data_IF_280592788129
#
_entry.id   IF_280592788129
#
_cell.length_a   1.000
_cell.length_b   1.000
_cell.length_c   1.000
_cell.angle_alpha   90.00
_cell.angle_beta   90.00
_cell.angle_gamma   90.00
#
_symmetry.space_group_name_H-M   'P 1'
#
loop_
_entity.id
_entity.type
_entity.pdbx_description
1 polymer ?
#
# COMPACT_ATOMS: atom_id res chain seq x y z
N UNK A 1 15.77 14.13 6.70
CA UNK A 1 15.46 14.33 4.86
C UNK A 1 14.59 14.99 4.50
N UNK A 2 14.95 15.72 3.12
CA UNK A 2 14.01 16.35 2.19
C UNK A 2 13.36 15.89 1.35
N UNK A 3 11.85 16.20 1.50
CA UNK A 3 10.85 15.62 0.26
C UNK A 3 11.35 15.33 -1.15
N UNK A 4 12.28 16.43 -1.24
CA UNK A 4 13.15 16.75 -2.60
C UNK A 4 13.71 14.94 -3.28
N UNK A 5 14.40 14.37 -2.39
CA UNK A 5 15.55 12.96 -2.71
C UNK A 5 13.89 12.02 -3.27
N UNK A 6 12.53 12.31 -2.90
CA UNK A 6 11.65 11.17 -3.19
C UNK A 6 10.95 11.37 -4.86
N UNK A 7 11.44 12.22 -5.45
CA UNK A 7 10.80 12.93 -6.39
C UNK A 7 10.03 11.79 -7.96
N UNK A 8 11.51 10.94 -7.96
CA UNK A 8 11.52 9.68 -8.84
C UNK A 8 10.56 8.33 -8.57
N UNK A 9 9.90 8.41 -7.04
CA UNK A 9 9.20 7.25 -6.61
C UNK A 9 7.56 7.77 -6.43
N UNK A 10 7.82 9.03 -6.79
CA UNK A 10 6.34 9.55 -6.97
C UNK A 10 5.71 9.65 -8.54
N UNK A 11 4.32 8.65 -8.81
CA UNK A 11 3.65 8.68 -10.04
C UNK A 11 2.91 9.68 -9.66
N UNK A 12 2.77 10.94 -10.42
CA UNK A 12 1.64 11.88 -10.72
C UNK A 12 0.18 11.07 -11.23
N UNK A 13 -0.55 11.79 -10.31
CA UNK A 13 -1.91 11.41 -11.62
C UNK A 13 -1.88 12.13 -12.70
N UNK A 14 -2.06 11.05 -13.77
CA UNK A 14 -2.45 11.34 -15.21
C UNK A 14 -1.46 10.71 -15.94
N UNK A 15 -0.28 10.68 -15.29
CA UNK A 15 1.00 9.76 -16.06
C UNK A 15 0.38 8.58 -16.21
N UNK A 16 0.45 8.49 -17.66
CA UNK A 16 0.88 6.95 -18.41
C UNK A 16 1.99 6.22 -18.29
N UNK A 17 2.83 6.08 -16.74
CA UNK A 17 3.60 5.39 -17.09
C UNK A 17 3.80 4.04 -16.73
N UNK A 18 4.54 3.50 -17.69
CA UNK A 18 4.82 1.87 -18.33
C UNK A 18 5.84 1.50 -17.15
N UNK A 19 5.14 0.57 -16.43
CA UNK A 19 6.24 0.00 -15.34
C UNK A 19 7.39 -0.69 -15.81
N UNK A 20 7.51 -1.11 -17.29
CA UNK A 20 8.50 -1.23 -17.28
C UNK A 20 9.39 -1.13 -17.73
N UNK A 21 9.22 0.71 -17.78
CA UNK A 21 10.59 1.56 -18.06
C UNK A 21 10.54 2.37 -16.55
N UNK A 22 10.16 2.02 -15.41
CA UNK A 22 10.32 2.02 -14.13
C UNK A 22 12.04 0.98 -13.68
N UNK A 23 12.53 1.86 -12.92
CA UNK A 23 13.61 1.09 -12.41
C UNK A 23 13.08 0.25 -11.39
N UNK A 24 13.68 -1.16 -11.17
CA UNK A 24 13.06 -2.53 -10.09
C UNK A 24 14.40 -1.98 -9.20
N UNK A 25 15.71 -1.68 -9.42
CA UNK A 25 16.57 -1.61 -8.67
C UNK A 25 16.78 -0.10 -8.02
N UNK A 26 17.45 0.22 -6.41
CA UNK A 26 17.29 0.98 -5.77
C UNK A 26 18.25 2.38 -6.53
N UNK A 27 17.93 3.81 -6.00
CA UNK A 27 18.23 4.57 -6.43
C UNK A 27 19.18 4.84 -5.89
N UNK A 28 20.38 6.11 -6.82
CA UNK A 28 21.64 5.86 -5.94
C UNK A 28 21.76 7.24 -4.70
N UNK A 29 20.35 7.44 -4.51
CA UNK A 29 20.35 8.14 -3.26
C UNK A 29 19.96 7.49 -1.81
N UNK A 30 20.03 6.03 -1.83
CA UNK A 30 20.26 5.75 -0.77
C UNK A 30 20.99 5.14 -0.06
N UNK A 31 21.38 4.97 1.32
CA UNK A 31 22.86 4.94 1.80
C UNK A 31 23.15 3.60 1.08
N UNK A 32 24.75 3.64 0.65
CA UNK A 32 25.96 3.15 0.29
C UNK A 32 26.28 1.31 1.13
N UNK A 33 25.72 1.58 2.24
CA UNK A 33 26.38 0.64 3.32
C UNK A 33 24.77 0.47 3.91
N UNK A 34 25.22 -1.19 4.64
CA UNK A 34 23.83 -1.91 5.40
C UNK A 34 24.13 -0.93 6.63
N UNK A 35 24.92 -0.42 7.49
CA UNK A 35 25.12 0.07 8.58
C UNK A 35 24.35 1.53 8.11
N UNK A 36 24.96 2.04 7.43
CA UNK A 36 23.98 3.69 7.30
C UNK A 36 22.75 3.90 7.20
N UNK A 37 22.34 2.42 6.47
CA UNK A 37 20.94 1.99 6.60
C UNK A 37 20.03 1.74 7.33
N UNK A 38 20.62 0.77 8.44
CA UNK A 38 20.20 0.37 9.81
C UNK A 38 20.24 1.94 10.72
N UNK A 39 21.19 2.43 10.55
CA UNK A 39 20.94 4.02 11.60
C UNK A 39 20.03 5.20 11.14
N UNK A 40 19.74 5.47 9.54
CA UNK A 40 18.65 6.22 9.31
C UNK A 40 17.21 5.64 9.49
N UNK A 41 17.30 3.89 9.09
CA UNK A 41 16.31 3.54 9.71
C UNK A 41 15.89 3.38 11.12
N UNK A 42 16.79 3.53 11.86
CA UNK A 42 16.33 3.71 13.23
C UNK A 42 16.24 5.08 13.83
N UNK A 43 16.60 6.07 13.39
CA UNK A 43 15.75 7.26 13.56
C UNK A 43 14.73 7.53 12.85
N UNK A 44 14.04 7.13 11.51
CA UNK A 44 12.83 6.93 10.79
C UNK A 44 11.48 6.24 11.58
N UNK A 45 12.58 5.32 12.31
CA UNK A 45 11.64 4.44 13.26
C UNK A 45 10.83 5.32 14.51
N UNK A 46 11.88 6.31 15.38
CA UNK A 46 11.34 6.70 16.04
C UNK A 46 10.53 8.15 15.55
N UNK A 47 10.94 8.68 14.64
CA UNK A 47 9.71 10.11 14.31
C UNK A 47 8.62 9.35 13.94
N UNK A 48 8.28 8.21 13.16
CA UNK A 48 6.99 7.24 12.77
C UNK A 48 6.68 7.23 13.97
N UNK A 49 6.97 6.75 15.29
CA UNK A 49 6.11 6.43 16.33
C UNK A 49 5.65 7.97 17.15
N UNK A 50 6.56 8.44 17.05
CA UNK A 50 6.27 10.82 17.71
C UNK A 50 4.76 10.35 16.78
N UNK A 51 4.87 10.99 15.22
CA UNK A 51 4.22 11.09 14.50
C UNK A 51 2.64 10.48 14.92
N UNK A 52 2.73 9.08 14.52
CA UNK A 52 1.58 8.19 14.54
C UNK A 52 0.94 8.73 16.48
N UNK A 53 1.68 8.88 17.36
CA UNK A 53 0.84 9.03 18.45
C UNK A 53 0.13 10.14 18.53
N UNK A 54 0.99 11.49 17.81
CA UNK A 54 0.42 12.80 17.52
C UNK A 54 -1.12 12.94 16.66
N UNK A 55 -0.51 11.73 15.52
CA UNK A 55 -1.91 11.32 13.98
C UNK A 55 -3.10 11.19 15.40
N UNK A 56 -2.65 9.99 16.58
CA UNK A 56 -3.78 9.08 16.87
C UNK A 56 -4.63 9.88 18.20
N UNK A 57 -3.60 10.78 18.66
CA UNK A 57 -4.40 11.80 19.91
C UNK A 57 -5.05 13.00 19.03
N UNK A 58 -4.60 13.38 17.65
CA UNK A 58 -5.19 14.26 17.44
C UNK A 58 -6.85 13.84 16.62
N UNK A 59 -6.76 12.86 16.10
CA UNK A 59 -7.86 12.36 15.91
C UNK A 59 -9.08 13.06 14.96
N UNK A 60 -7.96 13.74 13.51
CA UNK A 60 -8.94 14.69 13.18
C UNK A 60 -8.96 14.29 11.47
N UNK A 61 -8.07 13.48 11.50
CA UNK A 61 -7.42 12.40 10.06
C UNK A 61 -7.68 11.22 10.40
N UNK A 62 -7.80 10.45 9.16
CA UNK A 62 -7.52 8.92 9.25
C UNK A 62 -6.42 8.65 7.73
N UNK A 63 -5.51 7.70 8.14
CA UNK A 63 -4.16 7.62 7.08
C UNK A 63 -5.04 5.76 6.68
N UNK A 64 -5.17 5.93 4.94
CA UNK A 64 -4.67 3.99 4.37
C UNK A 64 -3.65 4.34 3.41
N UNK A 65 -3.31 3.14 4.06
CA UNK A 65 -1.88 2.88 3.16
C UNK A 65 -1.88 1.63 2.70
N UNK A 66 -1.93 1.57 1.32
CA UNK A 66 -2.60 0.55 0.33
C UNK A 66 -1.17 -0.10 -0.38
N UNK A 67 -0.44 -0.91 0.25
CA UNK A 67 0.69 -1.89 -0.97
C UNK A 67 0.06 -3.20 -1.30
N UNK A 68 0.57 -2.27 -2.67
CA UNK A 68 1.03 -3.16 -4.13
C UNK A 68 2.11 -3.78 -4.40
N UNK A 69 2.23 -4.90 -4.85
CA UNK A 69 3.00 -5.33 -6.00
C UNK A 69 3.10 -7.17 -6.01
N UNK A 70 4.06 -7.42 -6.81
CA UNK A 70 4.25 -9.19 -7.36
C UNK A 70 3.94 -10.00 -6.22
N UNK A 71 4.05 -11.25 -6.10
CA UNK A 71 4.53 -11.96 -5.44
C UNK A 71 5.91 -12.11 -5.42
N UNK A 72 5.85 -12.16 -3.70
CA UNK A 72 7.15 -11.84 -3.05
C UNK A 72 7.89 -10.12 -3.54
N UNK A 73 7.11 -10.01 -3.65
CA UNK A 73 8.20 -8.83 -3.55
C UNK A 73 8.41 -7.67 -2.19
N UNK A 74 7.75 -8.33 -1.09
CA UNK A 74 7.74 -8.28 0.37
C UNK A 74 7.09 -6.95 0.68
N UNK A 75 6.09 -7.49 0.74
CA UNK A 75 4.80 -6.74 1.19
C UNK A 75 5.07 -6.62 2.81
N UNK A 76 4.27 -7.98 3.28
CA UNK A 76 4.72 -8.59 4.33
C UNK A 76 6.30 -8.08 5.73
N UNK A 77 7.16 -8.42 4.82
CA UNK A 77 8.52 -7.30 5.08
C UNK A 77 8.50 -6.38 5.34
N UNK A 78 7.98 -5.28 4.33
CA UNK A 78 8.07 -4.31 4.47
C UNK A 78 6.83 -3.52 5.71
N UNK A 79 5.79 -3.85 5.52
CA UNK A 79 5.07 -3.82 6.62
C UNK A 79 6.22 -4.19 8.22
N UNK A 80 6.15 -5.33 8.30
CA UNK A 80 6.58 -5.86 10.05
C UNK A 80 8.71 -4.96 9.97
N UNK A 81 9.07 -4.34 9.12
CA UNK A 81 10.03 -3.55 9.09
C UNK A 81 9.44 -1.82 9.57
N UNK A 82 9.04 -1.45 8.50
CA UNK A 82 8.48 -0.06 8.50
C UNK A 82 8.02 0.44 9.84
N UNK A 83 6.51 -0.80 10.54
CA UNK A 83 5.74 -0.48 11.45
C UNK A 83 6.67 -0.63 12.70
N UNK A 84 8.02 -0.86 12.50
CA UNK A 84 8.60 -1.75 13.84
C UNK A 84 8.38 -1.34 15.14
N UNK A 85 8.13 -1.00 16.30
CA UNK A 85 8.06 0.04 17.52
C UNK A 85 7.36 0.85 17.29
N UNK A 86 6.04 0.96 16.29
CA UNK A 86 5.41 2.05 16.39
C UNK A 86 4.09 1.33 17.38
N UNK A 87 3.57 2.24 18.15
CA UNK A 87 2.67 1.76 19.13
C UNK A 87 1.45 1.08 18.76
N UNK A 88 0.39 -0.15 18.41
CA UNK A 88 -0.11 -0.92 17.98
C UNK A 88 -1.08 -0.35 18.54
N UNK A 89 -1.74 0.17 19.21
CA UNK A 89 -3.21 1.29 19.54
C UNK A 89 -3.26 2.33 17.80
N UNK A 90 -4.23 2.32 17.22
CA UNK A 90 -4.58 3.25 16.04
C UNK A 90 -3.78 2.51 15.22
N UNK A 91 -3.23 1.51 15.05
CA UNK A 91 -2.57 0.88 13.38
C UNK A 91 -2.68 -0.43 13.27
N UNK A 92 -3.98 -0.78 12.43
CA UNK A 92 -4.03 -1.91 12.32
C UNK A 92 -3.75 -2.27 10.40
N UNK A 93 -3.44 -3.98 10.45
CA UNK A 93 -3.23 -4.43 9.12
C UNK A 93 -4.72 -5.34 8.62
N UNK A 94 -5.07 -4.88 7.49
CA UNK A 94 -6.20 -5.90 6.78
C UNK A 94 -5.04 -6.09 5.77
N UNK A 95 -5.09 -7.60 5.06
CA UNK A 95 -4.78 -8.99 4.03
C UNK A 95 -6.49 -8.81 3.64
N UNK A 96 -5.91 -8.42 2.07
CA UNK A 96 -7.19 -8.69 0.79
C UNK A 96 -6.96 -10.12 0.32
N UNK A 97 -7.89 -11.34 0.40
CA UNK A 97 -7.58 -13.00 0.29
C UNK A 97 -8.40 -13.16 -0.29
N UNK A 98 -8.49 -14.36 -1.50
CA UNK A 98 -9.92 -14.36 -1.84
C UNK A 98 -11.44 -14.41 -1.15
N UNK A 99 -12.21 -13.85 -1.33
CA UNK A 99 -12.98 -13.34 -0.77
C UNK A 99 -14.43 -14.86 -0.37
N UNK A 100 -14.59 -14.45 0.67
CA UNK A 100 -15.47 -15.42 1.43
C UNK A 100 -16.91 -15.41 0.58
N UNK A 101 -17.62 -16.58 1.16
CA UNK A 101 -18.71 -16.72 0.67
C UNK A 101 -19.71 -15.80 1.00
N UNK A 102 -19.74 -14.88 1.96
CA UNK A 102 -20.41 -14.06 2.52
C UNK A 102 -19.83 -12.56 1.96
N UNK A 103 -18.49 -12.59 1.35
CA UNK A 103 -17.97 -11.24 0.97
C UNK A 103 -18.33 -11.07 0.05
N UNK A 104 -18.92 -12.46 -0.93
CA UNK A 104 -18.59 -12.72 -2.38
C UNK A 104 -20.54 -12.56 -2.83
N UNK A 105 -21.14 -12.38 -1.97
CA UNK A 105 -22.49 -12.16 -1.83
C UNK A 105 -22.99 -10.56 -1.95
N UNK A 106 -21.64 -9.68 -1.57
CA UNK A 106 -22.12 -8.48 -1.47
C UNK A 106 -21.21 -7.45 -2.60
N UNK A 107 -20.94 -6.47 -2.98
CA UNK A 107 -20.55 -6.12 -3.79
C UNK A 107 -18.75 -6.28 -3.22
N UNK A 108 -18.15 -5.84 -4.29
CA UNK A 108 -16.72 -5.82 -3.69
C UNK A 108 -15.68 -5.02 -3.28
N UNK A 109 -16.40 -3.78 -3.31
CA UNK A 109 -15.65 -3.05 -2.06
C UNK A 109 -16.47 -3.01 -0.60
N UNK A 110 -17.63 -3.92 -0.34
CA UNK A 110 -18.38 -4.25 0.90
C UNK A 110 -17.48 -4.32 2.03
N UNK A 111 -16.53 -5.50 1.60
CA UNK A 111 -15.16 -6.07 2.89
C UNK A 111 -14.08 -5.27 2.78
N UNK A 112 -13.90 -4.33 1.42
CA UNK A 112 -13.03 -3.05 1.89
C UNK A 112 -13.30 -2.38 2.66
N UNK A 113 -14.74 -1.62 2.81
CA UNK A 113 -15.17 -0.53 3.38
C UNK A 113 -15.17 -0.88 5.44
N UNK A 114 -15.19 -1.62 5.38
CA UNK A 114 -15.51 -2.65 6.85
C UNK A 114 -13.86 -2.34 7.14
N UNK A 115 -12.93 -2.56 6.57
CA UNK A 115 -11.71 -2.21 6.64
C UNK A 115 -11.02 -0.44 6.84
N UNK A 116 -11.81 0.25 6.37
CA UNK A 116 -11.43 1.42 6.41
C UNK A 116 -10.82 2.41 7.88
N UNK A 117 -10.02 2.84 8.18
CA UNK A 117 -10.08 3.35 9.08
C UNK A 117 -10.50 4.26 9.77
N UNK A 118 -10.96 4.76 10.87
CA UNK A 118 -11.50 5.70 11.97
C UNK A 118 -10.33 6.69 12.16
N UNK A 119 -11.02 7.85 12.43
CA UNK A 119 -10.37 8.94 12.87
C UNK A 119 -9.07 8.76 13.72
N UNK A 120 -7.81 9.27 13.67
CA UNK A 120 -6.27 8.76 14.35
C UNK A 120 -6.23 6.91 14.15
N UNK A 121 -6.41 6.60 13.21
CA UNK A 121 -6.23 5.60 12.94
C UNK A 121 -5.62 5.40 11.80
N UNK A 122 -4.80 4.51 11.86
CA UNK A 122 -3.45 4.14 10.53
C UNK A 122 -3.93 2.62 10.13
N UNK A 123 -5.03 2.56 8.50
CA UNK A 123 -4.69 1.17 8.51
C UNK A 123 -3.50 1.13 6.92
N UNK A 124 -3.85 -0.45 7.43
CA UNK A 124 -2.41 -0.51 6.35
C UNK A 124 -2.95 -2.13 5.54
N UNK A 125 -3.30 -1.48 4.08
CA UNK A 125 -3.78 -3.08 3.36
C UNK A 125 -2.25 -3.64 2.88
N UNK A 126 -2.67 -5.02 3.08
CA UNK A 126 -1.69 -5.94 2.13
C UNK A 126 -2.26 -6.59 1.86
N UNK A 127 -2.17 -5.79 0.09
CA UNK A 127 -2.86 -6.26 -1.09
C UNK A 127 -4.37 -5.38 -0.86
N UNK A 128 -5.06 -5.17 -1.61
CA UNK A 128 -5.97 -4.36 -1.68
C UNK A 128 -7.41 -4.77 -2.45
N UNK A 129 -8.27 -3.33 -2.58
CA UNK A 129 -9.30 -3.60 -3.19
C UNK A 129 -9.44 -3.72 -5.14
N UNK A 130 -7.74 -3.38 -5.37
CA UNK A 130 -6.79 -3.27 -6.64
C UNK A 130 -7.04 -4.90 -6.72
N UNK A 131 -7.01 -6.08 -5.94
CA UNK A 131 -7.18 -7.53 -6.52
C UNK A 131 -8.21 -8.16 -7.23
N UNK A 132 -9.92 -7.18 -6.91
CA UNK A 132 -10.61 -7.24 -7.50
C UNK A 132 -10.91 -6.61 -8.72
N UNK A 133 -9.90 -6.24 -9.50
CA UNK A 133 -9.58 -6.05 -11.00
C UNK A 133 -8.51 -6.62 -11.40
N UNK A 134 -7.50 -6.73 -11.15
CA UNK A 134 -5.85 -7.47 -11.08
C UNK A 134 -5.83 -9.21 -11.36
N UNK A 135 -6.11 -9.64 -10.26
CA UNK A 135 -6.77 -10.79 -9.90
C UNK A 135 -7.85 -11.37 -10.87
N UNK A 136 -8.66 -11.05 -10.62
CA UNK A 136 -9.81 -10.81 -11.51
C UNK A 136 -9.75 -11.00 -13.10
N UNK A 137 -9.23 -10.04 -13.28
CA UNK A 137 -8.83 -9.80 -15.16
C UNK A 137 -7.21 -11.14 -15.14
N UNK A 138 -6.45 -11.10 -14.86
CA UNK A 138 -5.29 -12.23 -14.96
C UNK A 138 -5.77 -13.73 -14.65
N UNK A 139 -7.13 -13.66 -13.70
CA UNK A 139 -7.10 -15.38 -13.62
C UNK A 139 -8.73 -15.14 -14.68
N UNK A 140 -9.56 -14.59 -15.54
CA UNK A 140 -10.68 -14.56 -15.62
C UNK A 140 -11.73 -14.93 -15.00
N UNK A 141 -11.86 -14.11 -13.82
CA UNK A 141 -12.78 -14.60 -12.80
C UNK A 141 -14.38 -13.89 -13.27
N UNK A 142 -14.10 -13.05 -13.81
CA UNK A 142 -15.56 -12.13 -14.24
C UNK A 142 -15.19 -11.58 -15.76
N UNK A 143 -15.95 -11.23 -16.34
CA UNK A 143 -16.10 -10.80 -17.25
C UNK A 143 -15.95 -9.81 -18.09
N UNK A 144 -14.59 -9.04 -18.85
CA UNK A 144 -14.38 -7.63 -19.09
C UNK A 144 -15.47 -6.63 -19.01
N UNK A 145 -16.67 -6.55 -19.02
CA UNK A 145 -17.85 -5.67 -18.84
C UNK A 145 -18.00 -5.39 -17.69
N UNK A 146 -17.46 -6.22 -16.80
CA UNK A 146 -17.97 -6.38 -15.43
C UNK A 146 -16.33 -5.73 -14.58
N UNK A 147 -15.17 -6.28 -14.83
CA UNK A 147 -13.91 -5.78 -14.14
C UNK A 147 -13.59 -4.25 -14.68
N UNK A 148 -14.10 -3.78 -15.75
CA UNK A 148 -13.34 -2.13 -16.58
C UNK A 148 -14.28 -1.41 -15.72
N UNK A 149 -15.39 -1.98 -15.03
CA UNK A 149 -16.10 -0.67 -14.20
C UNK A 149 -15.65 -0.47 -13.10
N UNK A 150 -14.53 -1.38 -12.52
CA UNK A 150 -14.64 -1.50 -11.25
C UNK A 150 -13.09 0.00 -10.78
N UNK A 151 -12.66 -0.07 -12.43
CA UNK A 151 -11.71 0.83 -12.44
C UNK A 151 -12.51 2.34 -11.49
N UNK A 152 -13.60 2.78 -11.99
CA UNK A 152 -14.06 3.91 -12.01
C UNK A 152 -14.77 3.68 -10.49
N UNK A 153 -15.09 2.94 -10.36
CA UNK A 153 -15.94 2.44 -8.85
C UNK A 153 -14.70 2.52 -7.63
N UNK A 154 -13.04 2.48 -7.70
CA UNK A 154 -11.90 2.24 -7.19
C UNK A 154 -12.06 3.72 -6.99
N UNK A 155 -11.72 4.38 -8.04
CA UNK A 155 -11.78 5.83 -7.92
C UNK A 155 -12.81 7.03 -7.10
N UNK A 156 -14.05 6.13 -7.29
CA UNK A 156 -15.01 7.21 -6.72
C UNK A 156 -14.91 6.58 -5.10
N UNK A 157 -14.94 5.22 -4.89
CA UNK A 157 -14.46 5.04 -3.36
C UNK A 157 -13.34 5.70 -3.31
N UNK A 158 -12.55 5.53 -3.30
CA UNK A 158 -11.22 6.63 -2.95
C UNK A 158 -11.41 7.85 -2.80
N UNK A 159 -11.99 8.41 -3.68
CA UNK A 159 -12.55 10.01 -3.76
C UNK A 159 -13.39 9.98 -2.07
N UNK A 160 -14.32 9.58 -2.58
CA UNK A 160 -15.06 9.93 -1.40
C UNK A 160 -14.39 9.09 0.24
N UNK A 161 -13.58 8.40 0.33
CA UNK A 161 -12.98 8.23 1.66
C UNK A 161 -12.08 10.05 1.94
N UNK A 162 -11.31 9.78 0.40
CA UNK A 162 -10.44 11.63 0.81
C UNK A 162 -11.80 12.73 1.07
N UNK A 163 -12.34 12.68 0.46
CA UNK A 163 -13.57 13.96 0.61
C UNK A 163 -14.22 13.91 2.57
N UNK A 164 -13.97 12.71 3.32
CA UNK A 164 -14.32 12.15 4.75
C UNK A 164 -12.68 12.25 5.15
N UNK A 165 -12.20 13.13 5.05
CA UNK A 165 -10.65 13.49 5.23
C UNK A 165 -9.85 12.00 5.90
N UNK A 166 -9.80 11.09 4.93
CA UNK A 166 -8.33 9.97 4.96
C UNK A 166 -7.73 10.40 4.02
N UNK A 167 -6.38 10.78 4.90
CA UNK A 167 -5.23 10.73 3.45
C UNK A 167 -4.83 9.06 2.86
N UNK A 168 -5.04 9.23 1.72
CA UNK A 168 -4.63 7.26 0.95
C UNK A 168 -2.96 7.75 0.76
N UNK A 169 -2.06 6.60 0.83
CA UNK A 169 -1.13 6.67 0.15
C UNK A 169 -0.92 5.34 -0.41
N UNK A 170 -0.58 5.20 -1.20
CA UNK A 170 -0.27 4.21 -2.39
C UNK A 170 0.85 3.87 -2.74
N UNK A 171 1.67 2.59 -2.48
CA UNK A 171 3.03 2.37 -2.55
C UNK A 171 2.66 0.96 -3.66
N UNK A 172 3.49 0.76 -4.92
CA UNK A 172 3.71 -0.49 -5.59
C UNK A 172 5.04 -0.87 -5.36
N UNK A 173 5.28 -2.10 -4.72
CA UNK A 173 6.56 -2.65 -4.36
C UNK A 173 7.23 -3.49 -6.18
N UNK A 174 8.14 -2.28 -6.88
CA UNK A 174 8.04 -2.75 -8.13
C UNK A 174 9.47 -3.92 -8.30
N UNK A 175 9.48 -5.00 -8.32
CA UNK A 175 10.92 -5.94 -8.58
C UNK A 175 10.84 -6.33 -9.72
N UNK A 176 11.93 -6.81 -9.88
CA UNK A 176 11.99 -7.10 -11.86
C UNK A 176 12.01 -8.81 -11.28
N UNK A 177 12.01 -9.25 -12.90
CA UNK A 177 12.10 -10.77 -13.06
C UNK A 177 12.84 -11.52 -12.11
N UNK A 178 13.95 -11.32 -12.12
CA UNK A 178 15.29 -12.12 -11.90
C UNK A 178 15.01 -12.51 -10.22
N UNK A 179 14.74 -10.75 -9.44
CA UNK A 179 14.71 -11.01 -8.04
C UNK A 179 12.86 -11.72 -7.82
N UNK A 180 12.35 -11.90 -8.16
CA UNK A 180 11.48 -12.66 -7.98
C UNK A 180 11.39 -13.62 -8.27
N UNK A 181 12.45 -14.56 -8.89
CA UNK A 181 12.28 -15.83 -8.93
C UNK A 181 13.40 -16.43 -8.20
N UNK A 182 14.36 -15.46 -7.90
CA UNK A 182 15.28 -15.81 -6.44
C UNK A 182 14.32 -16.16 -5.38
N UNK A 183 13.26 -15.29 -5.11
CA UNK A 183 12.45 -15.06 -3.85
C UNK A 183 11.81 -16.17 -3.91
N UNK A 184 11.32 -16.63 -5.39
CA UNK A 184 10.23 -17.62 -4.68
C UNK A 184 10.93 -19.38 -4.82
N UNK A 185 12.59 -19.12 -4.94
CA UNK A 185 12.79 -20.34 -4.59
C UNK A 185 13.57 -20.68 -3.16
N UNK A 186 13.61 -19.44 -2.45
CA UNK A 186 13.76 -19.23 -0.80
C UNK A 186 13.07 -20.31 -0.39
#
# INVERSE_FOLDING_TARGET
MSLKNFKHYLIQNGQNEKLSKIKAAPWDDLPKSKNEALDELSELHSRLGDLQQRFHVDHRHKLLIVLQGMDTSGKGGTIKHVFRGVNPQGVHVAGFEKPTSREAAHDFLWRVHQRTPANGEIMIFDRSHYEDVLAVRVNQLKPESVWKKRYRHINDFEQLLVDENTIILKFFLHIDRATQKQRLQE
#
